data_IF_025391566368
#
_entry.id   IF_025391566368
#
_cell.length_a   1.000
_cell.length_b   1.000
_cell.length_c   1.000
_cell.angle_alpha   90.00
_cell.angle_beta   90.00
_cell.angle_gamma   90.00
#
_symmetry.space_group_name_H-M   'P 1'
#
loop_
_entity.id
_entity.type
_entity.pdbx_description
1 polymer ?
#
# COMPACT_ATOMS: atom_id res chain seq x y z
N UNK A 1 -45.15 15.19 35.60
CA UNK A 1 -44.05 14.01 35.23
C UNK A 1 -43.19 14.70 34.16
N UNK A 2 -41.90 14.48 34.04
CA UNK A 2 -40.96 14.97 33.05
C UNK A 2 -41.31 14.30 31.68
N UNK A 3 -41.26 14.65 30.68
CA UNK A 3 -40.99 14.53 29.14
C UNK A 3 -40.10 13.09 29.38
N UNK A 4 -40.05 11.76 28.96
CA UNK A 4 -38.72 10.76 28.68
C UNK A 4 -37.97 11.10 27.77
N UNK A 5 -37.27 10.81 27.83
CA UNK A 5 -36.19 10.83 26.51
C UNK A 5 -36.88 9.95 25.46
N UNK A 6 -36.83 10.13 24.43
CA UNK A 6 -36.67 8.96 23.38
C UNK A 6 -35.23 8.87 22.33
N UNK A 7 -35.00 7.56 22.12
CA UNK A 7 -33.52 7.01 21.14
C UNK A 7 -34.50 6.83 19.90
N UNK A 8 -34.17 7.75 18.78
CA UNK A 8 -34.73 7.16 17.12
C UNK A 8 -33.28 6.40 16.60
N UNK A 9 -33.81 5.47 15.96
CA UNK A 9 -33.35 4.79 14.66
C UNK A 9 -33.28 4.95 13.50
N UNK A 10 -32.89 4.60 12.56
CA UNK A 10 -32.80 4.35 10.92
C UNK A 10 -33.76 3.59 11.21
N UNK A 11 -34.84 3.28 10.45
CA UNK A 11 -35.52 2.13 10.11
C UNK A 11 -35.26 0.95 9.30
N UNK A 12 -34.57 1.08 8.61
CA UNK A 12 -33.86 0.12 7.82
C UNK A 12 -32.44 -0.54 8.21
N UNK A 13 -31.55 0.30 8.95
CA UNK A 13 -30.20 -0.29 9.79
C UNK A 13 -30.39 -0.50 10.86
N UNK A 14 -31.46 0.37 11.94
CA UNK A 14 -32.06 -0.29 13.10
C UNK A 14 -30.98 0.77 13.93
N UNK A 15 -29.69 1.71 13.24
CA UNK A 15 -28.57 2.35 13.81
C UNK A 15 -29.05 3.69 14.87
N UNK A 16 -28.47 3.80 15.93
CA UNK A 16 -29.28 5.05 16.44
C UNK A 16 -28.61 6.24 15.69
N UNK A 17 -29.87 7.35 15.46
CA UNK A 17 -29.24 8.16 14.74
C UNK A 17 -29.38 9.79 15.47
N UNK A 18 -29.87 10.11 16.72
CA UNK A 18 -30.41 10.82 17.88
C UNK A 18 -31.14 10.78 18.80
N UNK A 19 -31.48 11.60 19.77
CA UNK A 19 -32.47 11.23 20.95
C UNK A 19 -33.49 12.79 20.87
N UNK A 20 -33.97 12.62 21.51
CA UNK A 20 -35.45 13.46 21.76
C UNK A 20 -36.21 13.00 23.18
N UNK A 21 -37.20 14.35 23.52
CA UNK A 21 -38.34 14.33 24.31
C UNK A 21 -39.27 13.99 23.53
N UNK A 22 -40.28 13.05 24.81
CA UNK A 22 -41.34 12.70 23.66
C UNK A 22 -42.52 13.29 23.72
N UNK A 23 -43.72 13.52 23.13
CA UNK A 23 -44.47 14.64 23.24
C UNK A 23 -45.73 14.24 24.22
N UNK A 24 -46.33 15.01 24.87
CA UNK A 24 -47.39 14.19 25.75
C UNK A 24 -48.61 13.96 24.92
N UNK A 25 -50.07 12.63 25.30
CA UNK A 25 -50.70 12.39 24.78
C UNK A 25 -51.79 13.32 24.23
N UNK A 26 -52.53 13.66 23.55
CA UNK A 26 -53.57 14.25 23.55
C UNK A 26 -54.83 13.91 23.38
N UNK A 27 -54.76 12.42 23.76
CA UNK A 27 -56.13 11.65 24.17
C UNK A 27 -56.22 11.08 25.29
N UNK A 28 -54.66 10.67 25.99
CA UNK A 28 -54.39 10.13 27.23
C UNK A 28 -54.02 10.99 28.12
N UNK A 29 -54.42 11.29 28.82
CA UNK A 29 -53.83 11.88 30.06
C UNK A 29 -52.58 11.73 30.60
N UNK A 30 -51.75 12.19 30.67
CA UNK A 30 -50.59 11.22 31.22
C UNK A 30 -49.53 10.69 30.69
N UNK A 31 -50.37 10.29 29.83
CA UNK A 31 -48.85 9.41 29.00
C UNK A 31 -48.04 10.23 27.65
N UNK A 32 -47.28 9.16 27.04
CA UNK A 32 -46.43 10.25 26.19
C UNK A 32 -46.62 9.74 24.80
N UNK A 33 -46.39 10.38 23.97
CA UNK A 33 -46.27 9.66 22.37
C UNK A 33 -44.80 8.83 22.05
N UNK A 34 -44.92 7.83 21.93
CA UNK A 34 -44.02 6.83 21.61
C UNK A 34 -43.31 6.72 19.92
N UNK A 35 -43.36 7.81 19.18
CA UNK A 35 -43.05 7.47 17.76
C UNK A 35 -42.65 6.26 17.23
N UNK A 36 -42.88 5.41 15.87
CA UNK A 36 -42.35 4.76 15.47
C UNK A 36 -41.01 4.70 15.14
N UNK A 37 -39.95 3.64 15.84
CA UNK A 37 -38.28 3.54 15.67
C UNK A 37 -37.84 4.48 16.57
N UNK A 38 -38.69 4.59 17.77
CA UNK A 38 -38.08 5.62 18.86
C UNK A 38 -38.45 4.49 20.20
N UNK A 39 -37.27 4.59 21.10
CA UNK A 39 -37.11 4.09 22.30
C UNK A 39 -36.91 4.45 23.54
N UNK A 40 -37.32 4.35 24.83
CA UNK A 40 -37.04 4.94 25.84
C UNK A 40 -36.27 4.48 27.27
N UNK A 41 -36.02 3.04 26.42
CA UNK A 41 -34.77 2.27 27.29
C UNK A 41 -33.32 2.71 27.17
N UNK A 42 -32.65 3.27 28.31
CA UNK A 42 -31.32 3.89 28.10
C UNK A 42 -30.22 2.99 27.20
N UNK A 43 -29.61 3.67 26.59
CA UNK A 43 -28.77 3.50 25.54
C UNK A 43 -27.70 2.84 26.54
N UNK A 44 -26.54 1.75 25.60
CA UNK A 44 -25.91 1.52 26.11
C UNK A 44 -24.17 2.55 26.20
N UNK A 45 -23.48 2.14 27.26
CA UNK A 45 -21.98 3.15 26.89
C UNK A 45 -21.40 3.16 25.52
N UNK A 46 -21.51 4.25 24.85
CA UNK A 46 -20.32 4.57 23.85
C UNK A 46 -19.10 4.07 23.65
N UNK A 47 -18.53 2.89 22.83
CA UNK A 47 -17.35 2.46 22.58
C UNK A 47 -16.60 2.71 21.15
N UNK A 48 -15.82 3.82 21.25
CA UNK A 48 -14.83 3.85 19.77
C UNK A 48 -14.99 3.01 19.03
N UNK A 49 -14.90 2.94 17.49
CA UNK A 49 -15.17 1.93 16.65
C UNK A 49 -16.19 0.81 17.07
N UNK A 50 -17.43 1.40 17.50
CA UNK A 50 -18.83 0.79 17.71
C UNK A 50 -19.88 1.67 17.00
N UNK A 51 -20.84 0.81 16.46
CA UNK A 51 -22.21 1.88 16.61
C UNK A 51 -23.16 1.01 17.36
N UNK A 52 -24.21 2.02 17.76
CA UNK A 52 -25.24 1.49 18.65
C UNK A 52 -26.28 1.06 17.90
N UNK A 53 -26.90 0.12 17.86
CA UNK A 53 -28.11 0.15 17.22
C UNK A 53 -29.24 -1.14 17.78
N UNK A 54 -30.07 -0.73 17.47
CA UNK A 54 -31.10 -1.45 17.54
C UNK A 54 -31.46 -3.22 17.42
N UNK A 55 -31.13 -4.52 18.37
CA UNK A 55 -31.43 -5.60 17.28
C UNK A 55 -32.72 -6.04 16.84
N UNK A 56 -32.59 -7.04 16.04
CA UNK A 56 -33.73 -7.84 14.96
C UNK A 56 -34.99 -7.71 15.58
N UNK A 57 -35.10 -7.87 16.72
CA UNK A 57 -36.26 -8.02 17.41
C UNK A 57 -36.93 -6.93 18.28
N UNK A 58 -36.08 -6.17 18.22
CA UNK A 58 -36.51 -4.58 18.64
C UNK A 58 -36.65 -4.08 20.22
N UNK A 59 -35.93 -4.92 20.90
CA UNK A 59 -35.96 -5.60 22.52
C UNK A 59 -34.97 -5.11 22.83
N UNK A 60 -34.11 -4.88 22.67
CA UNK A 60 -32.28 -4.44 23.50
C UNK A 60 -31.63 -3.63 22.62
N UNK A 61 -30.60 -2.84 23.07
CA UNK A 61 -29.67 -2.02 21.91
C UNK A 61 -28.24 -3.23 22.26
N UNK A 62 -27.48 -2.98 20.81
CA UNK A 62 -26.47 -3.77 20.73
C UNK A 62 -25.30 -2.91 19.91
N UNK A 63 -24.31 -3.06 20.60
CA UNK A 63 -22.89 -2.38 20.03
C UNK A 63 -22.46 -3.26 18.91
N UNK A 64 -22.41 -2.61 17.79
CA UNK A 64 -21.40 -3.75 16.39
C UNK A 64 -20.39 -2.40 16.15
N UNK A 65 -19.76 -3.70 15.82
CA UNK A 65 -18.40 -2.95 15.42
C UNK A 65 -18.44 -2.32 14.32
N UNK A 66 -18.16 -1.12 14.48
CA UNK A 66 -17.77 -0.18 13.23
C UNK A 66 -16.35 0.05 12.35
N UNK A 67 -16.55 -1.19 11.04
CA UNK A 67 -15.57 -1.17 10.45
C UNK A 67 -15.62 -0.56 8.94
N UNK A 68 -16.79 0.50 8.67
CA UNK A 68 -16.90 0.93 7.76
C UNK A 68 -15.67 2.15 7.71
N UNK A 69 -15.72 2.38 5.97
CA UNK A 69 -14.90 2.85 5.34
C UNK A 69 -14.33 2.70 4.13
N UNK A 70 -12.60 2.97 4.56
CA UNK A 70 -11.60 2.58 3.30
C UNK A 70 -11.02 1.11 4.12
N UNK A 71 -11.05 -0.33 3.21
CA UNK A 71 -10.39 -0.95 3.95
C UNK A 71 -8.83 -1.51 2.71
N UNK A 72 -8.63 -2.73 3.07
CA UNK A 72 -8.17 -3.49 1.89
C UNK A 72 -7.95 -4.49 1.79
N UNK A 73 -8.00 -5.23 0.68
CA UNK A 73 -7.72 -6.99 0.20
C UNK A 73 -6.85 -7.30 1.08
N UNK A 74 -6.78 -7.98 1.80
CA UNK A 74 -5.31 -8.63 2.25
C UNK A 74 -4.00 -9.52 1.20
N UNK A 75 -4.91 -10.17 0.35
CA UNK A 75 -4.94 -10.72 -1.03
C UNK A 75 -3.98 -9.43 -1.81
N UNK A 76 -4.11 -8.65 -2.12
CA UNK A 76 -3.47 -7.38 -3.38
C UNK A 76 -3.10 -6.26 -2.92
N UNK A 77 -3.59 -6.35 -1.86
CA UNK A 77 -3.50 -4.35 -1.14
C UNK A 77 -4.56 -3.13 -1.76
N UNK A 78 -5.01 -4.09 -2.49
CA UNK A 78 -6.59 -3.59 -3.23
C UNK A 78 -7.48 -2.38 -2.14
N UNK A 79 -7.63 -1.43 -2.50
CA UNK A 79 -8.82 -0.75 -1.54
C UNK A 79 -10.24 -0.43 -2.09
N UNK A 80 -10.74 -0.40 -1.23
CA UNK A 80 -12.39 -0.45 -1.11
C UNK A 80 -12.85 0.16 -0.21
N UNK A 81 -14.21 0.63 -0.25
CA UNK A 81 -15.20 0.65 0.63
C UNK A 81 -15.89 -0.15 1.18
N UNK A 82 -15.67 -0.04 2.47
CA UNK A 82 -16.55 -1.24 3.64
C UNK A 82 -17.93 0.09 4.24
N UNK A 83 -19.17 -0.60 4.26
CA UNK A 83 -20.36 0.27 4.08
C UNK A 83 -20.95 -0.35 5.11
N UNK A 84 -21.00 -1.55 6.06
CA UNK A 84 -21.71 -2.55 6.50
C UNK A 84 -21.30 -2.39 7.81
N UNK A 85 -21.77 -2.24 8.99
CA UNK A 85 -21.38 -2.76 10.45
C UNK A 85 -21.27 -4.38 11.02
N UNK A 86 -20.59 -4.28 11.78
CA UNK A 86 -19.91 -5.87 11.99
C UNK A 86 -18.48 -6.63 12.09
N UNK A 87 -18.09 -7.45 12.13
CA UNK A 87 -16.76 -7.99 12.19
C UNK A 87 -16.41 -7.63 10.69
N UNK A 88 -15.50 -7.32 10.41
CA UNK A 88 -14.47 -6.98 9.01
C UNK A 88 -14.31 -8.24 8.49
N UNK A 89 -14.62 -9.04 7.62
CA UNK A 89 -14.25 -10.48 6.74
C UNK A 89 -12.57 -10.19 6.94
N UNK A 90 -12.19 -11.74 6.58
CA UNK A 90 -10.87 -11.71 7.31
C UNK A 90 -10.23 -11.74 5.96
N UNK A 91 -10.56 -11.69 4.67
CA UNK A 91 -10.30 -10.99 3.45
C UNK A 91 -9.98 -9.74 3.46
N UNK A 92 -10.27 -8.88 4.53
CA UNK A 92 -10.19 -7.52 4.79
C UNK A 92 -8.68 -7.16 5.81
N UNK A 93 -8.56 -5.72 5.72
CA UNK A 93 -7.91 -5.31 6.70
C UNK A 93 -8.10 -3.46 6.69
N UNK A 94 -7.49 -2.91 7.80
CA UNK A 94 -7.85 -1.23 7.87
C UNK A 94 -6.52 -1.02 7.92
N UNK A 95 -5.26 -2.01 7.67
CA UNK A 95 -3.87 -1.36 7.81
C UNK A 95 -3.76 -1.30 6.41
N UNK A 96 -3.12 0.09 5.87
CA UNK A 96 -3.38 0.10 4.84
C UNK A 96 -2.16 -0.21 3.81
N UNK A 97 -2.75 -1.04 2.84
CA UNK A 97 -1.45 -1.80 1.82
C UNK A 97 -0.28 -0.62 1.70
N UNK A 98 1.23 -1.01 1.93
CA UNK A 98 2.57 0.17 2.01
C UNK A 98 3.25 -0.18 0.35
N UNK A 99 2.19 -1.06 -0.52
CA UNK A 99 2.87 -1.08 -1.73
C UNK A 99 3.65 -2.34 -2.30
N UNK A 100 4.05 -2.78 -3.46
CA UNK A 100 4.67 -3.83 -3.98
C UNK A 100 5.44 -4.46 -3.18
N UNK A 101 5.32 -6.02 -2.92
CA UNK A 101 6.49 -6.74 -2.35
C UNK A 101 6.07 -6.63 -0.82
N UNK A 102 4.87 -6.24 -0.25
CA UNK A 102 4.31 -6.80 1.04
C UNK A 102 3.06 -7.86 0.76
N UNK A 103 3.59 -9.01 1.68
CA UNK A 103 2.47 -9.74 1.79
C UNK A 103 1.98 -9.60 3.04
N UNK A 104 0.36 -10.15 3.42
CA UNK A 104 0.10 -9.79 4.48
C UNK A 104 -0.06 -11.33 5.52
N UNK A 105 0.57 -10.98 6.70
CA UNK A 105 0.72 -12.47 7.60
C UNK A 105 -0.35 -12.43 8.13
N UNK A 106 -1.47 -12.57 7.98
CA UNK A 106 -2.76 -12.37 9.13
C UNK A 106 -2.93 -11.34 9.94
N UNK A 107 -2.05 -10.08 10.07
CA UNK A 107 -2.18 -8.61 11.44
C UNK A 107 -0.96 -8.15 10.87
N UNK A 108 -0.70 -8.22 9.86
CA UNK A 108 0.33 -6.80 9.21
C UNK A 108 0.74 -7.02 7.81
N UNK A 109 1.16 -5.73 7.82
CA UNK A 109 2.06 -5.99 6.54
C UNK A 109 3.42 -6.53 6.55
N UNK A 110 3.82 -7.53 5.73
CA UNK A 110 5.09 -8.04 6.27
C UNK A 110 6.23 -7.79 4.41
N UNK A 111 7.75 -7.22 4.61
CA UNK A 111 8.49 -7.36 3.68
C UNK A 111 7.90 -8.53 2.79
N UNK A 112 7.85 -8.76 1.58
CA UNK A 112 7.90 -9.95 0.73
C UNK A 112 10.02 -9.88 0.28
N UNK A 113 10.75 -10.25 1.12
CA UNK A 113 12.34 -10.11 0.68
C UNK A 113 12.93 -11.04 -0.34
N UNK A 114 11.75 -12.03 -0.41
CA UNK A 114 12.45 -12.94 -1.73
C UNK A 114 11.79 -12.17 -2.91
N UNK A 115 10.68 -11.62 -3.15
CA UNK A 115 10.05 -11.01 -4.46
C UNK A 115 10.91 -9.47 -4.64
N UNK A 116 11.56 -8.48 -3.39
CA UNK A 116 12.32 -7.77 -3.98
C UNK A 116 13.64 -8.32 -4.20
N UNK A 117 13.94 -9.11 -3.68
CA UNK A 117 15.32 -9.85 -4.46
C UNK A 117 15.39 -10.11 -5.69
N UNK A 118 14.74 -11.09 -6.13
CA UNK A 118 13.87 -11.30 -7.86
C UNK A 118 14.18 -10.37 -8.17
N UNK A 119 13.04 -8.85 -8.01
CA UNK A 119 13.30 -8.02 -9.07
C UNK A 119 14.57 -7.09 -8.87
N UNK A 120 15.40 -7.19 -8.16
CA UNK A 120 16.32 -6.44 -7.79
C UNK A 120 17.49 -7.36 -8.79
N UNK A 121 17.25 -8.83 -8.85
CA UNK A 121 18.56 -9.39 -9.81
C UNK A 121 18.13 -9.29 -11.11
N UNK A 122 17.04 -9.11 -11.65
CA UNK A 122 16.15 -9.17 -12.72
C UNK A 122 16.35 -7.54 -13.08
N UNK A 123 16.03 -6.43 -12.47
CA UNK A 123 16.74 -5.29 -12.97
C UNK A 123 18.22 -4.97 -13.57
N UNK A 124 19.26 -5.55 -12.19
CA UNK A 124 20.52 -5.95 -12.02
C UNK A 124 21.16 -6.27 -13.60
N UNK A 125 20.62 -6.95 -13.97
CA UNK A 125 20.78 -8.19 -15.36
C UNK A 125 20.49 -7.29 -16.21
N UNK A 126 19.18 -6.96 -16.33
CA UNK A 126 18.87 -5.42 -17.72
C UNK A 126 19.55 -4.54 -17.76
N UNK A 127 20.06 -4.03 -16.82
CA UNK A 127 20.94 -3.20 -16.33
C UNK A 127 21.97 -3.15 -17.43
N UNK A 128 22.89 -4.33 -16.86
CA UNK A 128 24.23 -4.99 -17.14
C UNK A 128 24.49 -5.22 -18.51
N UNK A 129 22.98 -5.81 -18.97
CA UNK A 129 23.34 -6.16 -20.45
C UNK A 129 23.18 -5.15 -21.41
N UNK A 130 22.16 -3.99 -20.94
CA UNK A 130 21.90 -2.20 -21.62
C UNK A 130 23.46 -1.88 -21.60
N UNK A 131 24.35 -1.68 -20.55
CA UNK A 131 25.52 -1.42 -20.62
C UNK A 131 26.74 -1.89 -21.39
N UNK A 132 26.56 -3.37 -21.43
CA UNK A 132 27.45 -4.08 -22.39
C UNK A 132 27.30 -3.80 -23.63
N UNK A 133 26.20 -4.01 -24.04
CA UNK A 133 25.60 -3.38 -25.58
C UNK A 133 26.20 -2.16 -25.63
N UNK A 134 25.84 -1.09 -24.80
CA UNK A 134 26.51 0.46 -24.97
C UNK A 134 27.69 0.47 -25.05
N UNK A 135 28.79 -0.59 -24.31
CA UNK A 135 29.84 -0.32 -24.66
C UNK A 135 30.53 -0.97 -25.87
N UNK A 136 29.79 -2.22 -26.31
CA UNK A 136 30.00 -3.05 -27.26
C UNK A 136 29.70 -1.90 -28.73
N UNK A 137 28.92 -1.00 -28.70
CA UNK A 137 28.78 -0.16 -29.75
C UNK A 137 29.80 1.58 -29.83
N UNK A 138 30.21 1.58 -28.47
CA UNK A 138 31.93 2.13 -28.55
C UNK A 138 33.18 1.89 -28.91
N UNK A 139 33.13 0.37 -28.76
CA UNK A 139 34.50 -0.45 -29.07
C UNK A 139 34.52 -0.45 -30.03
N UNK A 140 33.53 -0.53 -31.16
CA UNK A 140 33.12 -0.90 -32.43
C UNK A 140 34.52 -0.49 -33.07
N UNK A 141 34.02 0.88 -33.97
CA UNK A 141 34.98 2.00 -34.50
C UNK A 141 36.01 2.17 -33.68
N UNK A 142 36.28 1.69 -32.83
CA UNK A 142 38.13 2.06 -31.98
C UNK A 142 38.86 0.91 -32.28
N UNK A 143 37.94 -0.21 -32.64
CA UNK A 143 38.72 -1.27 -32.78
C UNK A 143 39.04 -1.80 -33.73
N UNK A 144 37.97 -0.52 -35.37
CA UNK A 144 38.40 -0.65 -36.77
C UNK A 144 39.55 -0.12 -37.05
N UNK A 145 39.87 1.21 -36.37
CA UNK A 145 40.70 1.91 -36.09
C UNK A 145 42.13 1.37 -35.72
N UNK A 146 42.07 1.04 -34.75
CA UNK A 146 43.24 -0.05 -34.34
C UNK A 146 43.62 -1.21 -35.10
N UNK A 147 42.76 -2.30 -35.65
CA UNK A 147 42.74 -3.44 -36.43
C UNK A 147 43.31 -2.59 -38.04
N UNK A 148 43.26 -1.77 -38.20
CA UNK A 148 44.09 -0.83 -39.53
C UNK A 148 45.12 -0.24 -39.17
N UNK A 149 45.75 0.10 -38.11
CA UNK A 149 46.95 0.77 -37.88
C UNK A 149 46.21 2.46 -37.63
N UNK A 150 45.52 3.04 -37.67
CA UNK A 150 44.80 4.11 -37.72
C UNK A 150 44.68 4.67 -36.72
N UNK A 151 44.46 4.21 -35.51
CA UNK A 151 44.16 4.31 -34.23
C UNK A 151 44.71 5.53 -33.78
N UNK A 152 44.66 6.56 -32.94
CA UNK A 152 45.34 8.06 -32.67
C UNK A 152 45.92 7.09 -31.41
N UNK A 153 46.99 7.65 -30.36
CA UNK A 153 47.18 7.22 -28.87
C UNK A 153 46.11 7.39 -27.97
N UNK A 154 45.21 8.78 -28.19
CA UNK A 154 43.78 8.78 -27.42
C UNK A 154 42.56 7.60 -27.59
N UNK A 155 42.32 7.26 -28.96
CA UNK A 155 41.30 6.02 -29.21
C UNK A 155 42.24 5.02 -28.92
N UNK A 156 43.26 4.70 -28.67
CA UNK A 156 44.03 3.52 -27.97
C UNK A 156 43.86 3.58 -26.47
N UNK A 157 44.22 4.22 -25.78
CA UNK A 157 43.65 4.86 -24.41
C UNK A 157 42.28 4.48 -24.27
N UNK A 158 41.40 5.22 -25.20
CA UNK A 158 40.57 4.89 -24.66
C UNK A 158 39.34 3.51 -24.93
N UNK A 159 39.88 2.99 -25.94
CA UNK A 159 39.68 1.75 -26.39
C UNK A 159 40.10 0.61 -24.84
N UNK A 160 41.24 0.65 -24.58
CA UNK A 160 41.74 0.07 -23.45
C UNK A 160 40.66 0.73 -22.42
N UNK A 161 40.43 1.61 -21.88
CA UNK A 161 39.32 2.12 -20.76
C UNK A 161 37.76 1.40 -21.06
N UNK A 162 37.43 1.48 -22.11
CA UNK A 162 35.91 0.53 -22.32
C UNK A 162 36.13 -0.77 -22.38
N UNK A 163 37.65 -1.75 -22.79
CA UNK A 163 37.58 -3.28 -22.48
C UNK A 163 37.65 -3.45 -21.27
N UNK A 164 38.49 -2.46 -20.35
CA UNK A 164 38.52 -2.61 -19.01
C UNK A 164 36.93 -2.67 -18.05
N UNK A 165 36.18 -1.64 -18.81
CA UNK A 165 34.74 -0.96 -18.04
C UNK A 165 33.99 -2.45 -18.53
N UNK A 166 33.96 -3.31 -19.64
CA UNK A 166 33.44 -4.47 -20.14
C UNK A 166 33.85 -5.37 -18.82
N UNK A 167 34.87 -5.81 -18.44
CA UNK A 167 35.65 -6.45 -17.98
C UNK A 167 35.09 -6.52 -16.67
N UNK A 168 34.53 -5.23 -15.96
CA UNK A 168 34.29 -4.70 -14.60
C UNK A 168 32.55 -4.95 -14.67
N UNK A 169 32.19 -4.40 -15.68
CA UNK A 169 30.61 -4.54 -15.68
C UNK A 169 30.17 -7.07 -15.72
N UNK A 170 31.12 -7.08 -16.32
CA UNK A 170 31.09 -9.02 -16.07
C UNK A 170 31.32 -9.76 -14.56
N UNK A 171 31.81 -8.25 -13.70
CA UNK A 171 32.35 -8.93 -12.56
C UNK A 171 31.10 -8.18 -11.56
N UNK A 172 30.31 -7.50 -12.20
CA UNK A 172 29.34 -6.90 -10.73
C UNK A 172 28.60 -7.75 -9.87
N UNK A 173 28.16 -9.13 -10.66
CA UNK A 173 27.27 -9.93 -9.96
C UNK A 173 28.22 -10.73 -8.98
N UNK A 174 29.91 -10.26 -9.23
CA UNK A 174 30.83 -11.14 -7.66
C UNK A 174 30.72 -10.19 -6.92
N UNK A 175 30.16 -8.84 -7.21
CA UNK A 175 30.24 -7.92 -5.86
C UNK A 175 29.84 -7.92 -4.48
N UNK A 176 30.06 -8.09 -3.08
CA UNK A 176 29.45 -8.49 -2.08
C UNK A 176 28.09 -7.63 -1.74
N UNK A 177 27.37 -8.17 -1.58
CA UNK A 177 25.59 -7.56 -1.81
C UNK A 177 25.08 -7.36 -3.01
N UNK A 178 25.47 -7.82 -4.06
CA UNK A 178 24.75 -7.48 -5.15
C UNK A 178 23.55 -8.84 -5.11
N UNK A 179 22.14 -8.23 -5.61
CA UNK A 179 22.01 -7.27 -6.67
C UNK A 179 21.50 -6.46 -5.73
N UNK A 180 21.38 -6.33 -4.32
CA UNK A 180 21.19 -4.88 -3.53
C UNK A 180 21.34 -3.83 -3.39
N UNK A 181 22.92 -4.26 -3.09
CA UNK A 181 24.04 -2.98 -2.29
C UNK A 181 25.28 -3.61 -3.06
N UNK A 182 25.51 -2.63 -4.12
CA UNK A 182 26.80 -3.09 -4.90
C UNK A 182 26.90 -1.42 -5.97
N UNK A 183 28.32 -1.67 -6.34
CA UNK A 183 28.96 -0.38 -7.05
C UNK A 183 28.64 -1.01 -8.38
N UNK A 184 28.34 0.05 -9.39
CA UNK A 184 28.48 0.18 -10.81
C UNK A 184 29.84 0.66 -11.29
N UNK A 185 30.77 -0.04 -12.22
CA UNK A 185 31.56 0.52 -12.72
C UNK A 185 31.17 1.60 -13.69
N UNK A 186 32.27 2.87 -13.32
CA UNK A 186 31.99 4.35 -14.16
C UNK A 186 32.45 3.99 -15.50
N UNK A 187 31.62 4.59 -16.53
CA UNK A 187 32.09 4.91 -17.73
C UNK A 187 33.16 5.46 -18.28
N UNK A 188 33.73 5.06 -19.21
CA UNK A 188 35.12 6.02 -19.68
C UNK A 188 34.18 7.94 -20.13
N UNK A 189 33.09 7.47 -20.28
CA UNK A 189 32.23 8.80 -20.93
C UNK A 189 32.27 9.87 -20.19
N UNK A 190 31.62 8.70 -18.86
CA UNK A 190 31.26 9.50 -17.47
C UNK A 190 32.71 9.88 -16.77
N UNK A 191 33.45 9.08 -16.90
CA UNK A 191 35.10 9.38 -15.83
C UNK A 191 35.57 11.04 -16.81
N UNK A 192 35.26 10.84 -18.25
CA UNK A 192 35.57 12.37 -19.07
C UNK A 192 34.66 13.09 -18.41
N UNK A 193 33.50 13.92 -18.43
CA UNK A 193 32.48 14.18 -17.69
C UNK A 193 33.11 14.57 -16.70
N UNK A 194 33.63 13.88 -15.44
CA UNK A 194 33.57 14.26 -14.13
C UNK A 194 35.29 15.12 -14.33
N UNK A 195 35.86 15.09 -15.26
CA UNK A 195 37.33 15.28 -15.19
C UNK A 195 37.25 17.45 -15.49
N UNK A 196 37.93 18.02 -14.54
CA UNK A 196 37.28 19.80 -14.69
C UNK A 196 37.86 20.59 -15.69
#
# INVERSE_FOLDING_TARGET
>A
MDAPTIYYVHPDTLEYIGNGFADPSPLEEGKWLIPAFAYTDALPEQRTGYAIVRNQFLEAWELVEDNRGTVYLTATGEARDHLTLGPLPAELTRVPYPGPFHIWNGSQWVADAEAQYEKAMAEAIALCDRKLTEAAVRIMPLEDAADIGEASEEEQATLLAWKRYRIDLSRVSQQPGYPLSFKWPTSPDQTRAEQP
#
